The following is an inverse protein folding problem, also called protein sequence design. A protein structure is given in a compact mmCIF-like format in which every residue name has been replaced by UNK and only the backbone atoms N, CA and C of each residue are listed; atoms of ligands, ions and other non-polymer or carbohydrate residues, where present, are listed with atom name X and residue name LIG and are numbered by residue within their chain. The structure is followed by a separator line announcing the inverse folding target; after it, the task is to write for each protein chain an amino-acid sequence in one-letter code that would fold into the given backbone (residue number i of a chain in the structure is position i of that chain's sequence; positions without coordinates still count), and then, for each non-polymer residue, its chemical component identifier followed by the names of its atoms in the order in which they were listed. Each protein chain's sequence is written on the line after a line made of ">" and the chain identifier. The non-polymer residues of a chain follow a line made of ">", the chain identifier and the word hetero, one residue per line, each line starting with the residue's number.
data_IF_798916825453
#
_entry.id   IF_798916825453
#
_cell.length_a   1.000
_cell.length_b   1.000
_cell.length_c   1.000
_cell.angle_alpha   90.00
_cell.angle_beta   90.00
_cell.angle_gamma   90.00
#
_symmetry.space_group_name_H-M   'P 1'
#
loop_
_entity.id
_entity.type
_entity.pdbx_description
1 polymer ?
#
# COMPACT_ATOMS: atom_id res chain seq x y z
N UNK A 1 -19.17 -3.70 -13.66
CA UNK A 1 -18.22 -4.19 -12.38
C UNK A 1 -16.56 -4.19 -12.95
N UNK A 2 -16.08 -3.91 -12.05
CA UNK A 2 -14.16 -3.51 -12.77
C UNK A 2 -13.84 -4.82 -12.17
N UNK A 3 -13.44 -6.28 -13.23
CA UNK A 3 -13.29 -6.95 -12.82
C UNK A 3 -11.67 -7.06 -12.78
N UNK A 4 -10.35 -7.35 -11.31
CA UNK A 4 -9.79 -7.58 -11.26
C UNK A 4 -9.01 -8.77 -11.47
N UNK A 5 -8.01 -8.56 -12.10
CA UNK A 5 -7.54 -10.14 -11.79
C UNK A 5 -6.40 -11.08 -10.95
N UNK A 6 -6.43 -11.35 -10.55
CA UNK A 6 -4.88 -12.20 -9.92
C UNK A 6 -4.79 -13.55 -11.02
N UNK A 7 -3.17 -13.29 -10.71
CA UNK A 7 -1.88 -13.44 -12.03
C UNK A 7 -1.18 -14.88 -11.16
N UNK A 8 -1.36 -15.93 -11.67
CA UNK A 8 -1.33 -17.20 -11.49
C UNK A 8 0.97 -17.31 -11.15
N UNK A 9 1.40 -17.67 -10.33
CA UNK A 9 2.96 -17.98 -10.77
C UNK A 9 3.31 -18.50 -11.64
N UNK A 10 2.89 -19.67 -12.54
CA UNK A 10 2.65 -19.82 -13.39
C UNK A 10 2.37 -19.37 -14.68
N UNK A 11 1.76 -18.83 -14.81
CA UNK A 11 1.89 -17.62 -15.74
C UNK A 11 2.91 -16.49 -16.22
N UNK A 12 3.46 -16.27 -14.74
CA UNK A 12 4.81 -15.73 -14.93
C UNK A 12 5.96 -16.26 -15.19
N UNK A 13 6.28 -17.52 -15.01
CA UNK A 13 7.28 -18.52 -15.57
C UNK A 13 6.86 -18.37 -17.34
N UNK A 14 5.37 -18.18 -17.86
CA UNK A 14 5.32 -18.73 -19.28
C UNK A 14 5.42 -17.61 -20.09
N UNK A 15 5.40 -15.93 -19.08
CA UNK A 15 5.80 -14.94 -19.86
C UNK A 15 7.22 -14.98 -19.98
N UNK A 16 8.15 -14.99 -18.99
CA UNK A 16 9.40 -15.33 -18.62
C UNK A 16 10.02 -16.10 -20.27
N UNK A 17 9.48 -17.06 -20.52
CA UNK A 17 9.58 -18.27 -21.23
C UNK A 17 9.15 -17.26 -22.86
N UNK A 18 8.10 -16.59 -22.74
CA UNK A 18 7.31 -15.79 -24.03
C UNK A 18 8.35 -15.03 -24.45
N UNK A 19 8.98 -13.94 -23.43
CA UNK A 19 9.87 -12.98 -23.89
C UNK A 19 11.34 -13.71 -24.19
N UNK A 20 12.08 -14.68 -23.94
CA UNK A 20 13.24 -15.35 -24.15
C UNK A 20 12.81 -16.22 -25.61
N UNK A 21 11.52 -16.01 -26.58
CA UNK A 21 10.88 -16.44 -27.69
C UNK A 21 10.78 -15.41 -28.49
N UNK A 22 10.68 -14.33 -27.75
CA UNK A 22 9.72 -13.37 -28.57
C UNK A 22 8.65 -13.39 -29.53
N UNK A 23 7.90 -14.17 -28.02
CA UNK A 23 6.27 -14.32 -28.63
C UNK A 23 5.81 -13.31 -27.42
N UNK A 24 6.23 -11.87 -27.91
CA UNK A 24 5.38 -10.32 -26.88
C UNK A 24 4.04 -10.63 -27.29
N UNK A 25 2.99 -11.01 -27.70
CA UNK A 25 2.02 -11.18 -27.70
C UNK A 25 1.28 -11.94 -27.21
N UNK A 26 0.20 -11.56 -26.21
CA UNK A 26 -0.22 -12.52 -25.24
C UNK A 26 -1.79 -11.91 -25.37
N UNK A 27 -2.71 -13.38 -25.88
CA UNK A 27 -4.13 -13.31 -25.54
C UNK A 27 -4.24 -13.77 -24.17
N UNK A 28 -5.11 -13.12 -23.12
CA UNK A 28 -5.62 -14.17 -22.04
C UNK A 28 -7.35 -13.69 -21.97
N UNK A 29 -7.76 -14.58 -21.24
CA UNK A 29 -9.35 -14.51 -20.81
C UNK A 29 -9.67 -13.30 -20.20
N UNK A 30 -10.31 -12.02 -20.00
CA UNK A 30 -10.85 -11.57 -19.43
C UNK A 30 -12.01 -11.68 -18.55
N UNK A 31 -12.79 -12.68 -19.07
CA UNK A 31 -13.35 -12.83 -18.48
C UNK A 31 -13.16 -13.67 -16.93
N UNK A 32 -12.59 -14.32 -17.00
CA UNK A 32 -12.13 -15.09 -15.30
C UNK A 32 -10.95 -13.84 -14.43
N UNK A 33 -11.48 -13.85 -13.24
CA UNK A 33 -11.06 -13.52 -12.20
C UNK A 33 -9.79 -13.51 -11.81
N UNK A 34 -9.32 -15.01 -11.78
CA UNK A 34 -7.84 -15.84 -11.34
C UNK A 34 -7.45 -15.96 -12.78
N UNK A 35 -6.45 -15.76 -13.50
CA UNK A 35 -5.81 -16.30 -15.27
C UNK A 35 -4.68 -17.29 -14.28
N UNK A 36 -5.57 -18.33 -15.19
CA UNK A 36 -3.99 -19.86 -15.08
C UNK A 36 -3.55 -20.04 -16.33
N UNK A 37 -2.86 -20.60 -16.68
CA UNK A 37 -2.56 -21.07 -17.89
C UNK A 37 -3.05 -21.80 -18.93
N UNK A 38 -4.18 -22.47 -18.37
CA UNK A 38 -5.50 -22.73 -19.14
C UNK A 38 -5.92 -21.40 -20.44
N UNK A 39 -5.69 -20.59 -19.70
CA UNK A 39 -6.59 -18.70 -20.01
C UNK A 39 -5.99 -17.79 -20.69
N UNK A 40 -4.74 -18.39 -20.80
CA UNK A 40 -3.40 -17.90 -22.18
C UNK A 40 -3.14 -18.38 -23.09
N UNK A 41 -2.56 -17.39 -24.19
CA UNK A 41 -1.88 -17.77 -25.00
C UNK A 41 -0.63 -16.92 -25.19
N UNK A 42 0.19 -17.37 -26.11
CA UNK A 42 1.63 -16.21 -26.63
C UNK A 42 1.29 -16.25 -28.10
N UNK A 43 1.83 -15.17 -28.65
CA UNK A 43 1.78 -15.58 -30.20
C UNK A 43 3.11 -14.37 -30.13
N UNK A 44 3.98 -14.60 -31.75
CA UNK A 44 5.05 -13.80 -32.18
C UNK A 44 4.30 -13.05 -33.25
N UNK A 45 3.07 -13.07 -33.89
CA UNK A 45 2.51 -11.70 -34.59
C UNK A 45 1.53 -11.38 -33.68
N UNK A 46 1.19 -9.78 -33.88
CA UNK A 46 -0.48 -9.19 -33.38
C UNK A 46 -1.60 -9.62 -33.98
N UNK A 47 -1.37 -9.88 -35.49
CA UNK A 47 -2.46 -10.45 -36.17
C UNK A 47 -2.94 -11.56 -35.76
N UNK A 48 -2.04 -12.71 -35.37
CA UNK A 48 -2.67 -14.24 -35.12
C UNK A 48 -2.81 -14.44 -33.74
N UNK A 49 -2.60 -13.37 -32.73
CA UNK A 49 -3.45 -13.04 -31.29
C UNK A 49 -4.72 -12.66 -31.18
N UNK A 50 -4.85 -11.57 -32.78
CA UNK A 50 -5.82 -11.00 -32.40
C UNK A 50 -7.17 -11.90 -33.20
N UNK A 51 -6.83 -12.17 -34.81
CA UNK A 51 -7.25 -13.65 -34.75
C UNK A 51 -7.59 -14.54 -33.72
N UNK A 52 -6.53 -15.12 -32.79
CA UNK A 52 -7.12 -16.32 -32.20
C UNK A 52 -8.56 -15.58 -31.37
N UNK A 53 -8.10 -14.44 -30.40
CA UNK A 53 -8.94 -13.72 -29.65
C UNK A 53 -10.12 -13.54 -30.08
N UNK A 54 -10.51 -12.73 -31.79
CA UNK A 54 -11.73 -13.01 -32.30
C UNK A 54 -12.80 -14.05 -32.32
N UNK A 55 -11.75 -15.33 -32.71
CA UNK A 55 -12.16 -16.55 -33.02
C UNK A 55 -12.88 -17.62 -31.91
N UNK A 56 -12.39 -17.01 -30.85
CA UNK A 56 -12.42 -17.72 -29.28
C UNK A 56 -13.31 -16.66 -28.78
N UNK A 57 -13.90 -15.69 -28.90
CA UNK A 57 -14.84 -15.15 -28.55
C UNK A 57 -16.23 -15.80 -28.04
N UNK A 58 -16.70 -15.97 -26.97
CA UNK A 58 -17.59 -16.29 -26.70
C UNK A 58 -18.66 -16.17 -25.77
N UNK A 59 -19.82 -16.09 -25.43
CA UNK A 59 -21.06 -15.31 -24.43
C UNK A 59 -20.14 -15.45 -23.10
N UNK A 60 -19.54 -16.23 -22.36
CA UNK A 60 -18.83 -16.98 -21.33
C UNK A 60 -17.65 -16.27 -21.57
N UNK A 61 -16.70 -16.27 -22.82
CA UNK A 61 -15.16 -15.88 -22.88
C UNK A 61 -14.86 -14.63 -23.48
N UNK A 62 -13.86 -14.24 -23.00
CA UNK A 62 -13.55 -12.42 -23.50
C UNK A 62 -12.06 -12.54 -23.52
N UNK A 63 -11.48 -12.83 -24.54
CA UNK A 63 -9.94 -12.88 -24.97
C UNK A 63 -10.08 -11.38 -25.33
N UNK A 64 -8.40 -10.84 -24.68
CA UNK A 64 -8.16 -9.43 -24.80
C UNK A 64 -6.64 -9.52 -24.93
N UNK A 65 -6.20 -9.30 -26.09
CA UNK A 65 -4.76 -8.74 -26.68
C UNK A 65 -3.99 -8.03 -26.23
N UNK A 66 -2.73 -7.88 -25.52
CA UNK A 66 -1.91 -7.17 -25.22
C UNK A 66 -0.49 -7.76 -25.70
N UNK A 67 0.51 -6.50 -26.03
CA UNK A 67 1.94 -6.73 -26.07
C UNK A 67 2.46 -6.76 -24.85
N UNK A 68 3.57 -7.10 -24.66
CA UNK A 68 4.40 -6.79 -23.41
C UNK A 68 5.41 -7.21 -23.84
N UNK A 69 6.84 -6.57 -22.69
CA UNK A 69 8.25 -6.48 -23.16
C UNK A 69 9.05 -6.55 -21.77
N UNK A 70 8.08 -6.60 -20.84
CA UNK A 70 8.65 -6.94 -19.88
C UNK A 70 7.77 -7.44 -18.74
N UNK A 71 7.53 -8.23 -17.76
CA UNK A 71 6.72 -8.47 -16.77
C UNK A 71 5.84 -7.61 -16.20
N UNK A 72 6.26 -6.01 -16.13
CA UNK A 72 6.37 -5.25 -15.34
C UNK A 72 4.97 -4.89 -16.24
N UNK A 73 4.97 -4.91 -17.37
CA UNK A 73 4.09 -4.47 -18.61
C UNK A 73 3.01 -5.20 -18.51
N UNK A 74 3.09 -6.68 -17.86
CA UNK A 74 2.12 -7.44 -17.82
C UNK A 74 0.99 -7.29 -16.86
N UNK A 75 1.42 -6.67 -15.95
CA UNK A 75 0.66 -6.03 -14.55
C UNK A 75 -0.03 -5.28 -14.76
N UNK A 76 0.64 -3.78 -15.38
CA UNK A 76 0.21 -2.88 -15.67
C UNK A 76 -1.18 -2.85 -16.95
N UNK A 77 -0.92 -3.84 -17.85
CA UNK A 77 -2.11 -3.96 -19.05
C UNK A 77 -2.67 -5.01 -19.17
N UNK A 78 -2.78 -5.71 -18.03
CA UNK A 78 -3.63 -6.71 -17.18
C UNK A 78 -4.42 -5.91 -16.46
N UNK A 79 -5.54 -5.35 -16.02
CA UNK A 79 -6.11 -4.91 -15.57
C UNK A 79 -6.40 -5.78 -13.94
N UNK A 80 -5.04 -5.66 -13.03
CA UNK A 80 -4.72 -6.33 -11.70
C UNK A 80 -5.52 -4.97 -10.88
N UNK A 81 -6.19 -5.39 -9.86
CA UNK A 81 -6.17 -4.81 -8.35
C UNK A 81 -6.48 -3.24 -8.96
N UNK A 82 -8.09 -2.36 -9.70
CA UNK A 82 -8.02 -1.19 -10.01
C UNK A 82 -7.64 -0.45 -8.80
N UNK A 83 -6.65 0.47 -8.37
CA UNK A 83 -7.01 1.37 -8.20
C UNK A 83 -7.69 2.04 -8.75
N UNK A 84 -9.05 2.89 -8.03
CA UNK A 84 -10.24 2.78 -8.65
C UNK A 84 -10.00 4.17 -10.04
N UNK A 85 -10.94 3.57 -10.76
CA UNK A 85 -11.46 4.82 -11.98
C UNK A 85 -10.53 5.94 -12.55
N UNK A 86 -10.39 5.55 -13.80
CA UNK A 86 -9.90 6.90 -14.57
C UNK A 86 -10.56 8.42 -14.16
N UNK A 87 -11.03 8.70 -13.24
CA UNK A 87 -11.21 9.80 -12.05
C UNK A 87 -9.72 10.07 -11.38
N UNK A 88 -9.73 9.34 -10.71
CA UNK A 88 -8.56 8.98 -9.94
C UNK A 88 -7.12 9.62 -10.91
N UNK A 89 -6.87 9.96 -11.65
CA UNK A 89 -5.54 10.37 -12.44
C UNK A 89 -5.56 11.75 -12.74
N UNK A 90 -6.54 12.26 -11.81
CA UNK A 90 -6.77 14.05 -11.58
C UNK A 90 -6.79 14.21 -10.41
N UNK A 91 -7.23 13.55 -9.44
CA UNK A 91 -7.30 13.97 -8.43
C UNK A 91 -5.49 13.14 -7.33
N UNK A 92 -5.01 14.06 -6.64
CA UNK A 92 -3.73 13.66 -6.00
C UNK A 92 -4.09 13.26 -4.54
N UNK A 93 -5.22 13.26 -4.17
CA UNK A 93 -6.29 13.19 -2.79
C UNK A 93 -6.49 11.98 -3.22
N UNK A 94 -6.43 11.35 -4.54
CA UNK A 94 -7.62 9.91 -4.70
C UNK A 94 -6.85 8.75 -3.83
N UNK A 95 -5.47 8.73 -3.67
CA UNK A 95 -4.78 8.15 -2.83
C UNK A 95 -4.74 7.71 -1.47
N UNK A 96 -5.59 6.89 -0.44
CA UNK A 96 -6.07 7.07 0.93
C UNK A 96 -4.42 7.33 1.77
N UNK A 97 -3.52 6.86 1.11
CA UNK A 97 -1.92 7.40 1.79
C UNK A 97 -1.69 8.76 1.79
N UNK A 98 -2.21 9.66 0.14
CA UNK A 98 -1.47 10.78 0.18
C UNK A 98 -3.27 11.95 -0.20
N UNK A 99 -3.12 12.25 1.18
CA UNK A 99 -3.64 13.40 0.73
C UNK A 99 -3.21 14.93 0.92
N UNK A 100 -3.94 15.96 0.43
CA UNK A 100 -3.55 17.39 1.31
C UNK A 100 -4.01 17.70 2.55
N UNK A 101 -5.13 17.06 3.06
CA UNK A 101 -5.64 17.13 4.12
C UNK A 101 -5.57 16.71 5.31
N UNK A 102 -4.53 15.33 5.03
CA UNK A 102 -3.96 14.47 5.90
C UNK A 102 -4.61 13.26 6.13
N UNK A 103 -4.17 12.14 6.37
CA UNK A 103 -4.87 10.58 6.57
C UNK A 103 -5.14 10.41 7.87
N UNK A 104 -6.71 9.89 7.94
CA UNK A 104 -7.22 9.25 9.67
C UNK A 104 -5.77 8.64 10.74
N UNK A 105 -5.19 7.89 9.61
CA UNK A 105 -3.90 7.36 10.59
C UNK A 105 -2.90 8.27 10.78
N UNK A 106 -2.67 9.23 10.11
CA UNK A 106 -1.92 10.16 10.91
C UNK A 106 -1.67 11.11 11.63
N UNK A 107 -3.38 11.52 11.57
CA UNK A 107 -3.82 11.82 12.88
C UNK A 107 -3.90 11.46 14.04
N UNK A 108 -4.62 10.54 14.02
CA UNK A 108 -4.59 9.38 15.02
C UNK A 108 -3.15 9.06 15.53
N UNK A 109 -2.17 9.18 15.17
CA UNK A 109 -0.79 8.84 15.56
C UNK A 109 -0.01 10.02 16.25
N UNK A 110 -0.81 10.98 15.51
CA UNK A 110 -0.83 12.43 16.30
C UNK A 110 -1.09 12.80 17.55
N UNK A 111 -2.11 12.38 17.25
CA UNK A 111 -2.98 12.87 18.90
C UNK A 111 -2.17 11.61 19.85
N UNK A 112 -2.25 10.37 19.88
CA UNK A 112 -1.48 10.02 20.73
C UNK A 112 -0.10 10.04 20.91
N UNK A 113 0.49 10.18 20.19
CA UNK A 113 2.38 11.22 20.39
C UNK A 113 1.81 12.20 21.58
N UNK A 114 0.93 13.30 20.79
CA UNK A 114 0.51 14.74 22.00
C UNK A 114 0.09 14.23 23.31
N UNK A 115 -0.80 13.12 23.29
CA UNK A 115 -1.50 12.84 24.60
C UNK A 115 -0.24 12.22 25.46
N UNK A 116 0.79 11.34 24.76
CA UNK A 116 1.58 11.05 25.70
C UNK A 116 2.67 11.92 26.02
N UNK A 117 2.86 12.89 25.29
CA UNK A 117 3.69 13.72 25.28
C UNK A 117 3.43 15.11 26.71
N UNK A 118 2.08 14.84 26.51
CA UNK A 118 1.71 16.31 27.57
C UNK A 118 1.63 14.84 28.82
N UNK A 119 1.03 13.78 29.09
CA UNK A 119 1.23 12.97 29.80
C UNK A 119 2.61 13.29 31.05
N UNK A 120 3.93 12.55 30.20
CA UNK A 120 5.15 12.91 30.40
C UNK A 120 5.84 13.96 31.11
N UNK A 121 5.12 15.79 30.17
CA UNK A 121 5.44 16.69 30.86
C UNK A 121 4.67 16.86 32.07
N UNK A 122 3.93 16.58 32.04
CA UNK A 122 2.50 16.80 33.73
C UNK A 122 3.39 15.66 34.69
N UNK A 123 4.04 14.68 34.36
CA UNK A 123 4.42 13.89 35.91
C UNK A 123 5.80 14.40 36.11
N UNK A 124 6.88 15.19 34.76
CA UNK A 124 7.78 16.01 35.54
C UNK A 124 7.51 17.09 36.19
N UNK A 125 6.86 17.78 35.58
CA UNK A 125 6.36 19.12 36.67
C UNK A 125 5.92 18.72 38.22
N UNK A 126 5.25 17.64 38.24
CA UNK A 126 4.92 17.23 39.71
C UNK A 126 6.22 16.68 40.24
N UNK A 127 7.16 16.08 40.02
CA UNK A 127 8.56 15.38 40.31
C UNK A 127 9.42 16.46 40.64
N UNK A 128 9.55 17.63 39.87
CA UNK A 128 10.11 18.92 40.05
C UNK A 128 9.54 19.80 41.06
N UNK A 129 7.86 19.49 41.28
CA UNK A 129 7.65 20.14 42.21
C UNK A 129 7.34 19.59 43.45
N UNK A 130 7.46 18.66 44.05
CA UNK A 130 7.62 17.92 44.80
C UNK A 130 8.99 17.64 45.06
N UNK A 131 10.11 17.87 44.63
CA UNK A 131 11.45 17.73 44.64
C UNK A 131 11.54 19.33 45.45
N UNK A 132 11.39 20.50 44.68
CA UNK A 132 11.09 21.58 45.33
C UNK A 132 10.90 21.87 46.67
N UNK A 133 9.59 21.36 46.96
CA UNK A 133 8.97 21.13 48.03
C UNK A 133 9.54 20.77 49.18
N UNK A 134 10.15 19.23 48.97
CA UNK A 134 11.12 18.42 49.53
C UNK A 134 12.25 19.37 50.63
N UNK A 135 12.63 19.80 49.07
CA UNK A 135 13.85 20.79 49.75
C UNK A 135 13.50 22.10 50.60
N UNK A 136 12.49 23.10 50.69
CA UNK A 136 12.13 24.35 50.80
C UNK A 136 11.42 23.61 52.59
N UNK A 137 10.98 22.20 52.44
CA UNK A 137 11.18 21.84 53.77
C UNK A 137 11.91 21.20 54.67
N UNK A 138 13.20 20.96 54.00
CA UNK A 138 14.25 20.35 54.59
C UNK A 138 15.37 21.50 55.16
N UNK A 139 14.77 22.73 54.63
CA UNK A 139 15.53 23.83 54.99
C UNK A 139 15.50 24.73 55.68
N UNK A 140 13.40 24.43 55.77
CA UNK A 140 12.95 25.19 57.09
C UNK A 140 13.25 24.07 58.22
N UNK A 141 13.27 23.28 58.32
CA UNK A 141 14.24 22.41 59.57
C UNK A 141 15.36 22.53 59.93
N UNK A 142 16.31 22.41 59.21
CA UNK A 142 17.87 22.85 59.56
C UNK A 142 17.68 24.12 59.75
N UNK A 143 16.74 25.48 59.22
CA UNK A 143 16.94 26.80 60.18
C UNK A 143 15.83 26.97 61.37
N UNK A 144 15.30 25.63 61.93
CA UNK A 144 14.47 26.03 62.91
C UNK A 144 15.31 25.11 64.21
N UNK A 145 16.91 24.78 63.97
CA UNK A 145 17.61 24.70 64.88
C UNK A 145 17.77 22.98 65.25
N UNK A 146 16.89 22.23 64.72
CA UNK A 146 17.28 21.03 64.73
C UNK A 146 18.32 20.20 63.94
N UNK A 147 19.90 20.43 64.00
CA UNK A 147 20.82 20.00 63.62
C UNK A 147 21.98 20.62 64.02
N UNK A 148 22.20 21.44 64.29
CA UNK A 148 23.25 21.77 64.82
C UNK A 148 23.62 20.59 66.34
N UNK A 149 24.27 19.66 65.57
CA UNK A 149 25.00 19.02 67.16
C UNK A 149 26.36 19.93 66.90
N UNK A 150 26.89 19.91 68.57
CA UNK A 150 27.71 20.98 68.85
C UNK A 150 28.96 19.40 68.58
#
# INVERSE_FOLDING_TARGET
>A
MNKEHVISDEVLELCNDALVKGENWMAYNGSLYFIEKDAIQFFKSQTDAEEFAFNNHSDYDNYSVIHFDSLWDVFNKIPYGTVTGTGLLNNPDANGLYNYEGNQFTDALIETIEQQTSNINSQIKTSIMNNENLKYLTDNIKYMGFGEKP
#
